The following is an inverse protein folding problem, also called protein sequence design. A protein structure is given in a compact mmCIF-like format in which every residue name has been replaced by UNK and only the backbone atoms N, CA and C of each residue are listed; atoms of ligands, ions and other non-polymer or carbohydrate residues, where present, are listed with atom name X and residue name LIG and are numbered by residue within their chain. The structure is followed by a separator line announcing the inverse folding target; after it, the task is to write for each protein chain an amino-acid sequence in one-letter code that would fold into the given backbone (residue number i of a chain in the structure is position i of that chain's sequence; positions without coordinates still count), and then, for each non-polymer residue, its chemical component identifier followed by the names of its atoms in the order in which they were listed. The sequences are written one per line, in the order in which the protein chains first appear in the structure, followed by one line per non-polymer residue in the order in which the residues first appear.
data_IF_789375802688
#
_entry.id   IF_789375802688
#
_cell.length_a   1.000
_cell.length_b   1.000
_cell.length_c   1.000
_cell.angle_alpha   90.00
_cell.angle_beta   90.00
_cell.angle_gamma   90.00
#
_symmetry.space_group_name_H-M   'P 1'
#
loop_
_entity.id
_entity.type
_entity.pdbx_description
1 polymer ?
2 polymer ?
3 non-polymer ?
4 non-polymer ?
5 water ?
#
loop_
_entity_poly.entity_id
_entity_poly.type
_entity_poly.pdbx_seq_one_letter_code
_entity_poly.pdbx_strand_id
2 'polydeoxyribonucleotide' '(DG)(DC)(DG)(DC)(DT)(DT)(UFP)(DG)(DC)(DG)(DC)(DT)' ?
#
# COMPACT_ATOMS: atom_id res chain seq x y z
N UNK A 10 -4.40 -19.30 28.89
CA UNK A 10 -4.19 -20.77 29.06
C UNK A 10 -4.21 -21.51 27.70
N UNK A 11 -4.26 -20.82 26.56
CA UNK A 11 -3.99 -21.40 25.21
C UNK A 11 -2.55 -21.05 24.84
N UNK A 12 -1.67 -22.06 24.79
CA UNK A 12 -0.19 -21.92 24.76
C UNK A 12 0.32 -22.39 23.39
N UNK A 13 1.47 -21.90 22.99
CA UNK A 13 2.02 -22.07 21.63
C UNK A 13 3.06 -23.19 21.66
N UNK A 14 3.20 -23.94 20.56
CA UNK A 14 4.17 -25.06 20.43
C UNK A 14 5.58 -24.49 20.43
N UNK A 15 6.53 -25.00 21.24
CA UNK A 15 7.91 -24.53 21.21
C UNK A 15 8.60 -24.46 19.84
N UNK A 16 8.50 -25.48 18.98
CA UNK A 16 9.12 -25.42 17.63
C UNK A 16 8.48 -24.30 16.82
N UNK A 17 7.17 -24.08 16.99
CA UNK A 17 6.36 -23.03 16.30
C UNK A 17 7.00 -21.69 16.63
N UNK A 18 7.20 -21.47 17.93
CA UNK A 18 7.78 -20.23 18.50
C UNK A 18 9.15 -20.00 17.87
N UNK A 19 10.07 -20.94 18.11
CA UNK A 19 11.52 -20.76 17.82
C UNK A 19 11.72 -20.50 16.34
N UNK A 20 10.86 -21.05 15.48
CA UNK A 20 11.03 -21.05 14.01
C UNK A 20 10.34 -19.85 13.37
N UNK A 21 9.42 -19.20 14.09
CA UNK A 21 8.70 -17.96 13.68
C UNK A 21 9.32 -16.70 14.31
N UNK A 22 9.84 -16.73 15.54
CA UNK A 22 10.32 -15.51 16.24
C UNK A 22 11.85 -15.36 16.11
N UNK A 23 12.52 -16.34 15.53
CA UNK A 23 13.96 -16.23 15.20
C UNK A 23 14.17 -14.93 14.39
N UNK A 24 14.99 -14.01 14.90
CA UNK A 24 15.20 -12.66 14.29
C UNK A 24 16.31 -12.74 13.23
N UNK A 25 16.76 -13.95 12.90
CA UNK A 25 17.69 -14.20 11.77
C UNK A 25 17.09 -15.12 10.71
N UNK A 26 15.81 -15.52 10.81
CA UNK A 26 15.14 -16.45 9.86
C UNK A 26 13.73 -15.93 9.54
N UNK A 27 13.49 -15.52 8.29
CA UNK A 27 12.16 -15.12 7.81
C UNK A 27 11.28 -16.34 7.60
N UNK A 28 9.96 -16.17 7.77
CA UNK A 28 8.94 -17.22 7.56
C UNK A 28 7.80 -16.67 6.71
N UNK A 29 7.03 -17.52 6.03
CA UNK A 29 5.92 -17.07 5.16
C UNK A 29 4.62 -16.99 5.97
N UNK A 30 4.74 -16.63 7.25
CA UNK A 30 3.65 -16.63 8.27
C UNK A 30 3.96 -15.48 9.26
N UNK A 31 2.95 -15.04 10.02
CA UNK A 31 3.16 -14.02 11.07
C UNK A 31 2.49 -14.44 12.37
N UNK A 32 3.23 -14.42 13.47
CA UNK A 32 2.63 -14.62 14.81
C UNK A 32 2.53 -13.27 15.52
N UNK A 33 1.43 -13.07 16.23
CA UNK A 33 1.22 -11.92 17.13
C UNK A 33 0.76 -12.46 18.47
N UNK A 34 1.63 -12.41 19.49
CA UNK A 34 1.26 -12.61 20.91
C UNK A 34 0.90 -11.26 21.52
N UNK A 35 -0.19 -11.18 22.29
CA UNK A 35 -0.60 -9.90 22.91
C UNK A 35 -0.87 -10.05 24.40
N UNK A 36 -0.76 -8.93 25.12
CA UNK A 36 -1.17 -8.76 26.53
C UNK A 36 -2.03 -7.51 26.61
N UNK A 37 -3.02 -7.48 27.52
CA UNK A 37 -3.71 -6.22 27.89
C UNK A 37 -3.61 -6.05 29.39
N UNK A 38 -2.96 -4.98 29.82
CA UNK A 38 -2.88 -4.65 31.25
C UNK A 38 -3.73 -3.42 31.46
N UNK A 39 -4.27 -3.27 32.64
CA UNK A 39 -5.08 -2.06 32.89
C UNK A 39 -4.30 -1.16 33.83
N UNK A 40 -4.38 0.14 33.66
CA UNK A 40 -3.68 1.01 34.63
C UNK A 40 -4.70 1.86 35.35
N UNK A 41 -4.78 1.76 36.68
CA UNK A 41 -5.69 2.68 37.42
C UNK A 41 -4.84 3.62 38.27
N UNK A 42 -3.57 3.69 37.94
CA UNK A 42 -2.55 4.58 38.52
C UNK A 42 -1.32 4.13 37.77
N UNK A 43 -0.24 3.91 38.48
CA UNK A 43 0.90 3.29 37.82
C UNK A 43 0.78 1.78 37.88
N UNK A 44 -0.11 1.25 38.70
CA UNK A 44 -0.11 -0.20 38.99
C UNK A 44 -0.73 -1.00 37.82
N UNK A 45 0.06 -1.17 36.77
CA UNK A 45 -0.30 -2.02 35.63
C UNK A 45 -0.38 -3.46 36.11
N UNK A 46 0.61 -3.87 36.88
CA UNK A 46 0.70 -5.28 37.30
C UNK A 46 0.62 -6.15 36.04
N UNK A 47 -0.24 -7.12 36.09
CA UNK A 47 -0.43 -8.07 34.97
C UNK A 47 -1.88 -8.53 35.07
N UNK A 48 -2.56 -8.71 33.94
CA UNK A 48 -4.01 -9.08 33.93
C UNK A 48 -4.25 -10.23 32.93
N UNK A 51 -6.70 -11.82 29.62
CA UNK A 51 -6.54 -11.17 28.29
C UNK A 51 -5.11 -11.20 27.86
N UNK A 52 -4.63 -12.37 27.52
CA UNK A 52 -3.29 -12.49 26.95
C UNK A 52 -3.30 -13.77 26.12
N UNK A 53 -3.51 -13.62 24.84
CA UNK A 53 -3.51 -14.77 23.94
C UNK A 53 -2.55 -14.51 22.82
N UNK A 54 -2.73 -15.23 21.73
CA UNK A 54 -1.84 -15.09 20.56
C UNK A 54 -2.53 -15.64 19.32
N UNK A 55 -2.00 -15.38 18.14
CA UNK A 55 -2.68 -15.72 16.86
C UNK A 55 -1.72 -15.56 15.68
N UNK A 56 -2.09 -16.09 14.53
CA UNK A 56 -1.33 -15.83 13.27
C UNK A 56 -2.30 -15.35 12.21
N UNK A 57 -1.75 -14.99 11.05
CA UNK A 57 -2.47 -14.43 9.89
C UNK A 57 -3.33 -15.54 9.27
N UNK A 58 -4.35 -15.19 8.49
CA UNK A 58 -5.09 -16.13 7.61
C UNK A 58 -4.34 -16.16 6.29
N UNK A 59 -3.76 -17.30 5.90
CA UNK A 59 -2.80 -17.38 4.77
C UNK A 59 -3.46 -16.86 3.50
N UNK A 60 -2.69 -16.28 2.58
CA UNK A 60 -3.30 -15.70 1.38
C UNK A 60 -3.40 -16.80 0.33
N UNK A 61 -4.62 -17.06 -0.10
CA UNK A 61 -4.91 -18.19 -1.00
C UNK A 61 -5.75 -17.66 -2.16
N UNK A 62 -5.26 -17.74 -3.40
CA UNK A 62 -5.94 -17.15 -4.57
C UNK A 62 -6.77 -18.28 -5.24
N UNK A 67 -5.18 -13.01 -1.05
CA UNK A 67 -5.58 -11.81 -0.25
C UNK A 67 -5.10 -12.06 1.15
N UNK A 68 -5.89 -12.76 1.94
CA UNK A 68 -5.50 -13.05 3.32
C UNK A 68 -5.75 -11.87 4.24
N UNK A 69 -5.59 -12.15 5.51
CA UNK A 69 -5.89 -11.18 6.57
C UNK A 69 -4.67 -11.17 7.46
N UNK A 70 -3.95 -10.05 7.48
CA UNK A 70 -2.68 -9.89 8.22
C UNK A 70 -2.92 -9.91 9.72
N UNK A 71 -1.96 -10.40 10.51
CA UNK A 71 -2.14 -10.79 11.93
C UNK A 71 -2.72 -9.62 12.73
N UNK A 72 -2.36 -8.40 12.35
CA UNK A 72 -2.71 -7.18 13.12
C UNK A 72 -4.21 -6.94 12.92
N UNK A 73 -4.75 -7.16 11.73
CA UNK A 73 -6.19 -6.96 11.51
C UNK A 73 -6.95 -7.95 12.38
N UNK A 74 -6.48 -9.19 12.45
CA UNK A 74 -7.15 -10.25 13.25
C UNK A 74 -7.14 -9.80 14.71
N UNK A 75 -6.08 -9.14 15.17
CA UNK A 75 -6.08 -8.61 16.56
C UNK A 75 -7.22 -7.60 16.68
N UNK A 76 -7.29 -6.66 15.74
CA UNK A 76 -8.31 -5.57 15.78
C UNK A 76 -9.68 -6.24 15.74
N UNK A 77 -9.85 -7.29 14.90
CA UNK A 77 -11.05 -8.16 14.88
C UNK A 77 -11.51 -8.49 16.31
N UNK A 78 -10.59 -8.90 17.19
CA UNK A 78 -11.00 -9.54 18.47
C UNK A 78 -11.10 -8.51 19.60
N UNK A 79 -10.83 -7.22 19.35
CA UNK A 79 -10.89 -6.17 20.42
C UNK A 79 -12.26 -6.15 21.09
N UNK A 80 -13.40 -6.08 20.35
CA UNK A 80 -14.71 -6.14 21.00
C UNK A 80 -14.85 -7.26 22.04
N UNK A 81 -14.33 -8.45 21.74
CA UNK A 81 -14.44 -9.63 22.65
C UNK A 81 -13.68 -9.40 23.96
N UNK A 82 -12.68 -8.51 23.99
CA UNK A 82 -11.91 -8.20 25.22
C UNK A 82 -12.77 -7.37 26.18
N UNK A 83 -13.82 -6.71 25.68
CA UNK A 83 -14.77 -5.92 26.52
C UNK A 83 -13.98 -4.98 27.44
N UNK A 84 -13.06 -4.20 26.85
CA UNK A 84 -12.33 -3.11 27.54
C UNK A 84 -13.33 -2.04 27.98
N UNK A 85 -13.21 -1.56 29.22
CA UNK A 85 -14.02 -0.43 29.74
C UNK A 85 -13.51 0.85 29.10
N UNK A 86 -14.32 1.58 28.30
CA UNK A 86 -13.84 2.78 27.62
C UNK A 86 -13.59 3.99 28.54
N UNK A 87 -13.97 3.92 29.81
CA UNK A 87 -13.65 4.94 30.83
C UNK A 87 -12.21 4.73 31.33
N UNK A 88 -11.72 3.49 31.28
CA UNK A 88 -10.39 3.08 31.80
C UNK A 88 -9.32 3.26 30.73
N UNK A 89 -8.05 3.18 31.13
CA UNK A 89 -6.89 3.32 30.20
C UNK A 89 -6.08 2.03 30.32
N UNK A 90 -5.78 1.39 29.19
CA UNK A 90 -5.12 0.07 29.09
C UNK A 90 -3.84 0.19 28.30
N UNK A 91 -2.81 -0.58 28.66
CA UNK A 91 -1.68 -0.82 27.74
C UNK A 91 -1.88 -2.15 27.03
N UNK A 92 -1.96 -2.11 25.70
CA UNK A 92 -1.90 -3.30 24.82
C UNK A 92 -0.45 -3.47 24.35
N UNK A 93 0.11 -4.66 24.53
CA UNK A 93 1.48 -5.01 24.07
C UNK A 93 1.38 -6.07 22.98
N UNK A 94 2.10 -5.89 21.88
CA UNK A 94 2.20 -6.92 20.82
C UNK A 94 3.65 -7.35 20.79
N UNK A 95 3.89 -8.65 20.70
CA UNK A 95 5.17 -9.19 20.19
C UNK A 95 4.86 -9.96 18.91
N UNK A 96 5.29 -9.40 17.78
CA UNK A 96 4.93 -9.85 16.40
C UNK A 96 6.20 -10.22 15.64
N UNK A 97 6.16 -11.32 14.89
CA UNK A 97 7.37 -11.90 14.24
C UNK A 97 7.83 -11.04 13.03
N UNK A 98 6.92 -10.26 12.45
CA UNK A 98 7.20 -9.26 11.38
C UNK A 98 6.69 -7.89 11.83
N UNK A 99 7.48 -6.84 11.60
CA UNK A 99 7.03 -5.43 11.77
C UNK A 99 5.73 -5.26 10.97
N UNK A 100 4.71 -4.55 11.49
CA UNK A 100 3.50 -4.27 10.70
C UNK A 100 3.87 -3.67 9.33
N UNK A 101 3.15 -4.12 8.30
CA UNK A 101 3.21 -3.56 6.93
C UNK A 101 2.36 -2.28 6.86
N UNK A 102 2.57 -1.49 5.81
CA UNK A 102 1.74 -0.32 5.44
C UNK A 102 0.84 -0.70 4.27
N UNK A 103 1.44 -1.30 3.23
CA UNK A 103 0.85 -1.42 1.88
C UNK A 103 -0.53 -2.12 1.93
N UNK A 104 -0.69 -3.17 2.74
CA UNK A 104 -1.95 -3.96 2.83
C UNK A 104 -2.92 -3.32 3.84
N UNK A 105 -2.50 -2.21 4.46
CA UNK A 105 -3.37 -1.27 5.15
C UNK A 105 -3.32 -1.47 6.64
N UNK A 106 -2.40 -2.32 7.12
CA UNK A 106 -2.34 -2.71 8.57
C UNK A 106 -1.99 -1.49 9.43
N UNK A 107 -0.86 -0.82 9.15
CA UNK A 107 -0.41 0.39 9.87
C UNK A 107 -1.56 1.42 9.93
N UNK A 108 -2.19 1.68 8.78
CA UNK A 108 -3.29 2.66 8.68
C UNK A 108 -4.46 2.28 9.57
N UNK A 109 -4.89 1.01 9.47
CA UNK A 109 -6.05 0.47 10.21
C UNK A 109 -5.74 0.65 11.70
N UNK A 110 -4.50 0.38 12.10
CA UNK A 110 -4.07 0.42 13.54
C UNK A 110 -4.13 1.88 14.00
N UNK A 111 -3.67 2.81 13.15
CA UNK A 111 -3.73 4.26 13.45
C UNK A 111 -5.19 4.64 13.73
N UNK A 112 -6.09 4.23 12.83
CA UNK A 112 -7.54 4.53 12.90
C UNK A 112 -8.08 3.99 14.23
N UNK A 113 -7.64 2.79 14.62
CA UNK A 113 -8.06 2.11 15.87
C UNK A 113 -7.62 2.93 17.10
N UNK A 114 -6.38 3.41 17.09
CA UNK A 114 -5.80 4.22 18.20
C UNK A 114 -6.54 5.56 18.34
N UNK A 115 -6.83 6.25 17.22
CA UNK A 115 -7.63 7.52 17.20
C UNK A 115 -8.99 7.28 17.85
N UNK A 116 -9.62 6.17 17.47
CA UNK A 116 -11.02 5.77 17.80
C UNK A 116 -11.08 5.32 19.26
N UNK A 117 -10.05 4.60 19.72
CA UNK A 117 -9.94 3.98 21.06
C UNK A 117 -8.80 4.64 21.83
N UNK A 118 -8.92 5.92 22.22
CA UNK A 118 -7.84 6.73 22.87
C UNK A 118 -7.59 6.29 24.33
N UNK A 119 -8.41 5.38 24.87
CA UNK A 119 -8.20 4.73 26.20
C UNK A 119 -6.93 3.86 26.16
N UNK A 120 -6.54 3.38 24.98
CA UNK A 120 -5.52 2.31 24.80
C UNK A 120 -4.14 2.92 24.54
N UNK A 121 -3.12 2.35 25.15
CA UNK A 121 -1.69 2.69 24.90
C UNK A 121 -1.02 1.47 24.30
N UNK A 122 -0.59 1.54 23.04
CA UNK A 122 -0.11 0.36 22.29
C UNK A 122 1.42 0.36 22.27
N UNK A 123 1.97 -0.85 22.37
CA UNK A 123 3.41 -1.11 22.45
C UNK A 123 3.70 -2.28 21.53
N UNK A 124 4.49 -2.07 20.48
CA UNK A 124 4.77 -3.15 19.50
C UNK A 124 6.26 -3.46 19.57
N UNK A 125 6.59 -4.69 19.93
CA UNK A 125 7.93 -5.26 19.72
C UNK A 125 7.86 -6.19 18.52
N UNK A 126 8.79 -6.04 17.58
CA UNK A 126 8.88 -6.91 16.39
C UNK A 126 10.15 -7.73 16.49
N UNK A 127 10.09 -9.00 16.09
CA UNK A 127 11.25 -9.91 16.01
C UNK A 127 12.12 -9.48 14.84
N UNK A 128 11.47 -9.15 13.72
CA UNK A 128 12.12 -8.87 12.40
C UNK A 128 11.42 -7.71 11.68
N UNK A 129 12.13 -7.03 10.78
CA UNK A 129 11.57 -5.89 9.99
C UNK A 129 11.11 -6.45 8.63
N UNK A 130 9.83 -6.28 8.32
CA UNK A 130 9.21 -6.71 7.05
C UNK A 130 9.54 -5.69 5.96
N UNK A 131 10.74 -5.79 5.39
CA UNK A 131 11.25 -4.77 4.44
C UNK A 131 10.89 -5.20 3.01
N UNK A 132 10.18 -6.31 2.84
CA UNK A 132 9.59 -6.72 1.53
C UNK A 132 8.65 -5.59 1.08
N UNK A 133 7.84 -5.09 2.01
CA UNK A 133 6.95 -3.91 1.81
C UNK A 133 7.84 -2.69 1.57
N UNK A 134 7.81 -2.11 0.35
CA UNK A 134 8.65 -0.94 0.03
C UNK A 134 8.34 0.27 0.92
N UNK A 135 7.15 0.24 1.51
CA UNK A 135 6.58 1.31 2.39
C UNK A 135 6.64 0.91 3.86
N UNK A 136 7.55 0.01 4.24
CA UNK A 136 7.69 -0.43 5.65
C UNK A 136 8.11 0.76 6.52
N UNK A 137 8.97 1.63 6.01
CA UNK A 137 9.43 2.81 6.78
C UNK A 137 8.23 3.70 7.08
N UNK A 138 7.35 3.90 6.10
CA UNK A 138 6.16 4.80 6.27
C UNK A 138 5.28 4.20 7.36
N UNK A 139 5.12 2.87 7.35
CA UNK A 139 4.29 2.10 8.31
C UNK A 139 4.79 2.38 9.73
N UNK A 140 6.11 2.25 9.91
CA UNK A 140 6.75 2.30 11.25
C UNK A 140 6.63 3.72 11.82
N UNK A 141 6.89 4.73 10.98
CA UNK A 141 6.82 6.16 11.34
C UNK A 141 5.37 6.56 11.66
N UNK A 142 4.41 6.14 10.83
CA UNK A 142 2.97 6.45 10.98
C UNK A 142 2.46 5.91 12.33
N UNK A 143 2.75 4.65 12.64
CA UNK A 143 2.44 4.03 13.95
C UNK A 143 3.00 4.91 15.09
N UNK A 144 4.28 5.29 14.99
CA UNK A 144 4.95 6.12 16.04
C UNK A 144 4.17 7.43 16.17
N UNK A 145 3.85 8.08 15.05
CA UNK A 145 3.11 9.38 14.99
C UNK A 145 1.74 9.25 15.65
N UNK A 146 1.10 8.07 15.51
CA UNK A 146 -0.23 7.77 16.08
C UNK A 146 -0.09 7.53 17.59
N UNK A 147 1.14 7.40 18.09
CA UNK A 147 1.44 7.34 19.53
C UNK A 147 1.62 5.93 20.04
N UNK A 148 1.84 4.97 19.14
CA UNK A 148 2.25 3.59 19.44
C UNK A 148 3.75 3.57 19.69
N UNK A 149 4.20 2.86 20.72
CA UNK A 149 5.65 2.59 20.93
C UNK A 149 6.04 1.47 19.98
N UNK A 150 7.02 1.71 19.11
CA UNK A 150 7.44 0.71 18.09
C UNK A 150 8.89 0.34 18.36
N UNK A 151 9.12 -0.94 18.65
CA UNK A 151 10.40 -1.43 19.21
C UNK A 151 10.76 -2.76 18.57
N UNK A 152 12.03 -3.12 18.66
CA UNK A 152 12.62 -4.43 18.27
C UNK A 152 12.69 -5.31 19.52
N UNK A 153 12.27 -6.56 19.39
CA UNK A 153 12.43 -7.57 20.47
C UNK A 153 13.92 -7.73 20.77
N UNK A 154 14.26 -7.73 22.04
CA UNK A 154 15.60 -8.14 22.48
C UNK A 154 15.47 -9.49 23.16
N UNK A 155 16.54 -9.95 23.76
CA UNK A 155 16.49 -11.21 24.51
C UNK A 155 15.42 -11.15 25.60
N UNK A 156 15.30 -10.06 26.33
CA UNK A 156 14.28 -9.98 27.39
C UNK A 156 12.89 -10.25 26.86
N UNK A 157 12.55 -9.70 25.73
CA UNK A 157 11.18 -9.88 25.18
C UNK A 157 11.02 -11.25 24.55
N UNK A 158 12.07 -11.83 23.99
CA UNK A 158 11.92 -13.20 23.47
C UNK A 158 11.60 -14.13 24.63
N UNK A 159 12.34 -13.96 25.72
CA UNK A 159 12.21 -14.73 26.98
C UNK A 159 10.80 -14.54 27.54
N UNK A 160 10.33 -13.31 27.62
CA UNK A 160 8.99 -13.01 28.19
C UNK A 160 7.90 -13.72 27.40
N UNK A 161 7.94 -13.74 26.07
CA UNK A 161 6.95 -14.51 25.26
C UNK A 161 7.10 -16.01 25.53
N UNK A 162 8.33 -16.53 25.49
CA UNK A 162 8.60 -17.96 25.79
C UNK A 162 7.92 -18.27 27.13
N UNK A 163 8.24 -17.48 28.15
CA UNK A 163 7.71 -17.70 29.51
C UNK A 163 6.18 -17.65 29.53
N UNK A 164 5.54 -16.76 28.77
CA UNK A 164 4.11 -16.37 28.95
C UNK A 164 3.20 -17.12 27.97
N UNK A 165 3.69 -17.45 26.78
CA UNK A 165 2.82 -17.90 25.67
C UNK A 165 3.13 -19.35 25.34
N UNK A 166 4.38 -19.81 25.52
CA UNK A 166 4.88 -21.08 24.91
C UNK A 166 4.62 -22.24 25.87
N UNK A 167 4.29 -23.44 25.34
CA UNK A 167 4.19 -24.68 26.17
C UNK A 167 5.59 -25.25 26.36
N UNK A 168 6.36 -24.62 27.24
CA UNK A 168 7.79 -24.86 27.55
C UNK A 168 7.97 -26.02 28.53
N UNK A 169 6.95 -26.35 29.34
CA UNK A 169 6.94 -27.53 30.27
C UNK A 169 8.04 -27.41 31.35
N UNK A 170 8.34 -26.19 31.79
CA UNK A 170 9.40 -25.87 32.77
C UNK A 170 10.79 -25.68 32.15
N UNK A 171 10.95 -25.78 30.83
CA UNK A 171 12.27 -25.53 30.16
C UNK A 171 12.51 -24.03 30.03
N UNK A 172 13.59 -23.44 30.64
CA UNK A 172 13.88 -22.03 30.45
C UNK A 172 14.39 -21.81 29.02
N UNK A 173 14.04 -20.66 28.45
CA UNK A 173 14.29 -20.27 27.05
C UNK A 173 15.74 -20.55 26.67
N UNK A 174 15.97 -21.13 25.50
CA UNK A 174 17.36 -21.24 25.02
C UNK A 174 17.46 -20.37 23.79
N UNK A 175 18.15 -19.21 23.88
CA UNK A 175 18.27 -18.32 22.73
C UNK A 175 19.06 -19.01 21.62
N UNK A 176 18.76 -18.66 20.36
CA UNK A 176 19.46 -19.16 19.15
C UNK A 176 20.77 -18.39 18.99
N UNK A 177 21.70 -18.90 18.19
CA UNK A 177 22.99 -18.23 17.85
C UNK A 177 22.66 -16.92 17.11
N UNK A 178 23.33 -15.83 17.49
CA UNK A 178 23.20 -14.50 16.85
C UNK A 178 21.93 -13.75 17.22
N UNK A 179 21.21 -14.15 18.28
CA UNK A 179 19.98 -13.43 18.71
C UNK A 179 20.32 -11.94 18.94
N UNK A 180 21.38 -11.67 19.70
CA UNK A 180 21.74 -10.32 20.19
C UNK A 180 22.39 -9.51 19.06
N UNK A 181 23.20 -10.13 18.19
CA UNK A 181 23.78 -9.44 17.02
C UNK A 181 22.61 -8.91 16.18
N UNK A 182 21.65 -9.77 15.83
CA UNK A 182 20.47 -9.43 14.99
C UNK A 182 19.60 -8.39 15.71
N UNK A 183 19.38 -8.59 17.00
CA UNK A 183 18.53 -7.70 17.83
C UNK A 183 19.10 -6.28 17.75
N UNK A 184 20.42 -6.12 17.89
CA UNK A 184 21.18 -4.86 17.72
C UNK A 184 21.04 -4.30 16.31
N UNK A 185 21.46 -5.08 15.30
CA UNK A 185 21.35 -4.71 13.88
C UNK A 185 19.97 -4.09 13.62
N UNK A 186 18.89 -4.77 14.02
CA UNK A 186 17.51 -4.30 13.72
C UNK A 186 17.18 -3.07 14.56
N UNK A 187 17.65 -3.00 15.81
CA UNK A 187 17.34 -1.85 16.68
C UNK A 187 18.00 -0.62 16.05
N UNK A 188 19.16 -0.87 15.43
CA UNK A 188 19.91 0.15 14.67
C UNK A 188 19.10 0.68 13.52
N UNK A 189 18.68 -0.22 12.63
CA UNK A 189 17.86 0.14 11.44
C UNK A 189 16.60 0.88 11.88
N UNK A 190 15.87 0.38 12.89
CA UNK A 190 14.56 0.92 13.31
C UNK A 190 14.72 2.34 13.84
N UNK A 191 15.74 2.58 14.66
CA UNK A 191 15.95 3.91 15.26
C UNK A 191 16.28 4.92 14.15
N UNK A 192 17.18 4.54 13.25
CA UNK A 192 17.46 5.31 12.03
C UNK A 192 16.12 5.75 11.42
N UNK A 193 15.23 4.80 11.16
CA UNK A 193 13.91 5.01 10.50
C UNK A 193 13.03 5.99 11.29
N UNK A 194 12.95 5.86 12.60
CA UNK A 194 12.08 6.73 13.45
C UNK A 194 12.73 8.11 13.68
N UNK A 195 14.04 8.27 13.46
CA UNK A 195 14.73 9.59 13.54
C UNK A 195 14.13 10.56 12.50
N UNK A 196 13.92 10.11 11.26
CA UNK A 196 13.26 10.91 10.18
C UNK A 196 11.74 10.95 10.42
N UNK B 10 -4.50 22.98 -25.81
CA UNK B 10 -3.45 23.73 -26.57
C UNK B 10 -2.17 23.87 -25.74
N UNK B 11 -2.06 23.19 -24.59
CA UNK B 11 -0.82 23.02 -23.77
C UNK B 11 -0.19 21.69 -24.16
N UNK B 12 0.95 21.72 -24.86
CA UNK B 12 1.54 20.54 -25.56
C UNK B 12 2.84 20.12 -24.87
N UNK B 13 3.16 18.84 -24.97
CA UNK B 13 4.25 18.17 -24.22
C UNK B 13 5.49 18.13 -25.12
N UNK B 14 6.69 18.22 -24.56
CA UNK B 14 7.96 18.16 -25.33
C UNK B 14 8.11 16.76 -25.88
N UNK B 15 8.42 16.58 -27.17
CA UNK B 15 8.69 15.25 -27.74
C UNK B 15 9.69 14.35 -26.99
N UNK B 16 10.84 14.85 -26.53
CA UNK B 16 11.81 14.02 -25.78
C UNK B 16 11.15 13.60 -24.45
N UNK B 17 10.36 14.50 -23.84
CA UNK B 17 9.63 14.24 -22.56
C UNK B 17 8.76 13.00 -22.77
N UNK B 18 7.96 13.05 -23.84
CA UNK B 18 7.01 11.99 -24.24
C UNK B 18 7.75 10.67 -24.43
N UNK B 19 8.71 10.65 -25.35
CA UNK B 19 9.36 9.39 -25.82
C UNK B 19 10.05 8.70 -24.65
N UNK B 20 10.55 9.45 -23.69
CA UNK B 20 11.42 8.94 -22.60
C UNK B 20 10.57 8.51 -21.39
N UNK B 21 9.36 9.04 -21.27
CA UNK B 21 8.38 8.70 -20.19
C UNK B 21 7.39 7.61 -20.65
N UNK B 22 6.97 7.57 -21.93
CA UNK B 22 5.94 6.61 -22.41
C UNK B 22 6.58 5.39 -23.08
N UNK B 23 7.90 5.35 -23.19
CA UNK B 23 8.62 4.12 -23.65
C UNK B 23 8.17 2.96 -22.74
N UNK B 24 7.55 1.90 -23.32
CA UNK B 24 7.01 0.74 -22.58
C UNK B 24 8.10 -0.29 -22.33
N UNK B 25 9.36 0.06 -22.63
CA UNK B 25 10.54 -0.76 -22.31
C UNK B 25 11.51 -0.06 -21.37
N UNK B 26 11.23 1.16 -20.91
CA UNK B 26 12.15 1.99 -20.06
C UNK B 26 11.34 2.59 -18.90
N UNK B 27 11.64 2.18 -17.67
CA UNK B 27 11.05 2.78 -16.47
C UNK B 27 11.69 4.14 -16.18
N UNK B 28 10.94 5.05 -15.57
CA UNK B 28 11.46 6.38 -15.17
C UNK B 28 11.00 6.70 -13.75
N UNK B 29 11.59 7.69 -13.09
CA UNK B 29 11.27 7.97 -11.68
C UNK B 29 10.21 9.07 -11.61
N UNK B 30 9.27 9.06 -12.55
CA UNK B 30 8.23 10.09 -12.77
C UNK B 30 6.96 9.41 -13.33
N UNK B 31 5.81 10.06 -13.27
CA UNK B 31 4.59 9.56 -13.94
C UNK B 31 3.85 10.66 -14.72
N UNK B 32 3.53 10.36 -15.97
CA UNK B 32 2.77 11.26 -16.86
C UNK B 32 1.39 10.69 -17.01
N UNK B 33 0.38 11.54 -16.94
CA UNK B 33 -1.03 11.20 -17.22
C UNK B 33 -1.58 12.21 -18.22
N UNK B 34 -1.82 11.78 -19.46
CA UNK B 34 -2.62 12.53 -20.46
C UNK B 34 -4.07 12.10 -20.35
N UNK B 35 -5.01 13.02 -20.44
CA UNK B 35 -6.45 12.71 -20.31
C UNK B 35 -7.26 13.41 -21.39
N UNK B 36 -8.41 12.80 -21.70
CA UNK B 36 -9.46 13.33 -22.60
C UNK B 36 -10.78 13.19 -21.88
N UNK B 37 -11.71 14.12 -22.11
CA UNK B 37 -13.13 13.96 -21.68
C UNK B 37 -14.00 14.14 -22.91
N UNK B 38 -14.72 13.09 -23.27
CA UNK B 38 -15.69 13.17 -24.38
C UNK B 38 -17.07 12.94 -23.77
N UNK B 39 -18.05 13.60 -24.36
CA UNK B 39 -19.44 13.59 -23.84
C UNK B 39 -20.25 12.64 -24.72
N UNK B 40 -21.22 11.95 -24.14
CA UNK B 40 -22.08 11.01 -24.89
C UNK B 40 -23.57 11.36 -24.82
N UNK B 41 -24.07 11.95 -25.90
CA UNK B 41 -25.53 12.12 -26.05
C UNK B 41 -25.93 11.26 -27.22
N UNK B 42 -27.01 10.53 -27.09
CA UNK B 42 -27.45 9.55 -28.12
C UNK B 42 -26.27 8.65 -28.53
N UNK B 43 -25.59 8.03 -27.59
CA UNK B 43 -24.58 6.98 -27.88
C UNK B 43 -23.27 7.55 -28.40
N UNK B 44 -23.27 8.29 -29.51
CA UNK B 44 -22.03 8.79 -30.13
C UNK B 44 -21.41 9.90 -29.28
N UNK B 45 -20.08 9.91 -29.27
CA UNK B 45 -19.26 10.81 -28.41
C UNK B 45 -18.70 11.97 -29.22
N UNK B 46 -18.93 13.17 -28.69
CA UNK B 46 -18.47 14.47 -29.24
C UNK B 46 -17.14 14.74 -28.54
N UNK B 47 -16.00 14.62 -29.19
CA UNK B 47 -14.69 14.90 -28.54
C UNK B 47 -14.70 16.35 -28.02
N UNK B 48 -14.63 16.57 -26.69
CA UNK B 48 -14.66 17.93 -26.08
C UNK B 48 -13.23 18.45 -26.01
N UNK B 50 -11.58 21.17 -25.63
CA UNK B 50 -11.21 22.10 -24.52
C UNK B 50 -10.75 21.31 -23.28
N UNK B 51 -11.29 20.10 -23.04
CA UNK B 51 -11.10 19.28 -21.81
C UNK B 51 -10.06 18.18 -21.99
N UNK B 52 -9.27 18.24 -23.06
CA UNK B 52 -8.05 17.41 -23.22
C UNK B 52 -6.90 18.12 -22.49
N UNK B 53 -5.99 17.39 -21.85
CA UNK B 53 -4.90 17.98 -21.04
C UNK B 53 -3.92 16.93 -20.55
N UNK B 54 -2.85 17.33 -19.87
CA UNK B 54 -1.91 16.32 -19.33
C UNK B 54 -1.13 16.91 -18.14
N UNK B 55 -0.52 16.03 -17.34
CA UNK B 55 0.17 16.41 -16.09
C UNK B 55 1.11 15.30 -15.66
N UNK B 56 2.01 15.58 -14.73
CA UNK B 56 2.84 14.52 -14.07
C UNK B 56 2.66 14.66 -12.56
N UNK B 57 3.22 13.71 -11.82
CA UNK B 57 3.15 13.63 -10.34
C UNK B 57 3.92 14.81 -9.73
N UNK B 58 3.61 15.18 -8.47
CA UNK B 58 4.42 16.11 -7.62
C UNK B 58 5.46 15.23 -6.94
N UNK B 59 6.75 15.43 -7.27
CA UNK B 59 7.85 14.50 -6.93
C UNK B 59 7.89 14.30 -5.40
N UNK B 60 8.34 13.12 -4.97
CA UNK B 60 8.44 12.85 -3.52
C UNK B 60 9.78 13.43 -3.06
N UNK B 61 9.70 14.20 -1.98
CA UNK B 61 10.87 14.85 -1.36
C UNK B 61 10.70 14.71 0.15
N UNK B 62 11.77 14.84 0.92
CA UNK B 62 11.58 14.91 2.38
C UNK B 62 11.84 16.36 2.82
N UNK B 63 12.95 16.91 2.34
CA UNK B 63 13.42 18.25 2.72
C UNK B 63 12.53 19.36 2.15
N UNK B 64 12.03 19.28 0.92
CA UNK B 64 11.32 20.38 0.17
C UNK B 64 9.96 20.67 0.82
N UNK B 65 9.43 19.78 1.66
CA UNK B 65 8.12 20.00 2.29
C UNK B 65 7.02 19.46 1.40
N UNK B 66 7.37 18.65 0.41
CA UNK B 66 6.40 17.99 -0.50
C UNK B 66 6.34 16.46 -0.25
N UNK B 67 5.30 15.85 0.33
CA UNK B 67 5.06 14.36 0.47
C UNK B 67 5.01 13.63 -0.86
N UNK B 68 4.55 14.28 -1.91
CA UNK B 68 4.46 13.70 -3.23
C UNK B 68 3.03 13.33 -3.47
N UNK B 69 2.56 13.66 -4.65
CA UNK B 69 1.17 13.38 -5.02
C UNK B 69 1.22 12.59 -6.31
N UNK B 70 0.65 11.41 -6.31
CA UNK B 70 0.71 10.53 -7.49
C UNK B 70 -0.19 11.11 -8.58
N UNK B 71 0.14 10.90 -9.87
CA UNK B 71 -0.47 11.61 -11.03
C UNK B 71 -2.00 11.53 -10.98
N UNK B 72 -2.53 10.41 -10.52
CA UNK B 72 -3.98 10.10 -10.56
C UNK B 72 -4.65 11.02 -9.53
N UNK B 73 -4.04 11.24 -8.38
CA UNK B 73 -4.65 12.15 -7.39
C UNK B 73 -4.75 13.54 -7.99
N UNK B 74 -3.71 13.97 -8.68
CA UNK B 74 -3.70 15.31 -9.31
C UNK B 74 -4.80 15.40 -10.36
N UNK B 75 -5.09 14.32 -11.08
CA UNK B 75 -6.22 14.35 -12.04
C UNK B 75 -7.51 14.57 -11.25
N UNK B 76 -7.70 13.81 -10.17
CA UNK B 76 -8.95 13.88 -9.35
C UNK B 76 -9.02 15.29 -8.76
N UNK B 77 -7.87 15.86 -8.37
CA UNK B 77 -7.74 17.28 -7.95
C UNK B 77 -8.50 18.18 -8.92
N UNK B 78 -8.28 18.01 -10.23
CA UNK B 78 -8.69 19.05 -11.20
C UNK B 78 -10.10 18.78 -11.72
N UNK B 79 -10.79 17.71 -11.29
CA UNK B 79 -12.13 17.33 -11.86
C UNK B 79 -13.09 18.50 -11.71
N UNK B 80 -13.23 19.11 -10.50
CA UNK B 80 -14.11 20.27 -10.33
C UNK B 80 -13.96 21.33 -11.43
N UNK B 81 -12.72 21.66 -11.78
CA UNK B 81 -12.41 22.71 -12.79
C UNK B 81 -12.94 22.31 -14.18
N UNK B 82 -13.17 21.01 -14.44
CA UNK B 82 -13.74 20.55 -15.75
C UNK B 82 -15.22 20.89 -15.84
N UNK B 83 -15.89 21.15 -14.72
CA UNK B 83 -17.32 21.56 -14.68
C UNK B 83 -18.12 20.59 -15.56
N UNK B 84 -17.97 19.29 -15.29
CA UNK B 84 -18.81 18.22 -15.91
C UNK B 84 -20.25 18.37 -15.39
N UNK B 85 -21.21 18.33 -16.32
CA UNK B 85 -22.67 18.39 -16.01
C UNK B 85 -23.06 17.04 -15.41
N UNK B 86 -23.50 16.98 -14.13
CA UNK B 86 -23.81 15.69 -13.51
C UNK B 86 -25.08 15.01 -14.05
N UNK B 87 -25.86 15.69 -14.89
CA UNK B 87 -27.02 15.11 -15.59
C UNK B 87 -26.54 14.31 -16.81
N UNK B 88 -25.39 14.68 -17.39
CA UNK B 88 -24.82 14.06 -18.60
C UNK B 88 -23.94 12.86 -18.26
N UNK B 89 -23.56 12.06 -19.26
CA UNK B 89 -22.65 10.90 -19.07
C UNK B 89 -21.41 11.12 -19.96
N UNK B 90 -20.22 11.02 -19.39
CA UNK B 90 -18.92 11.33 -20.04
C UNK B 90 -18.03 10.10 -20.04
N UNK B 91 -17.21 9.96 -21.09
CA UNK B 91 -16.05 9.05 -21.00
C UNK B 91 -14.79 9.85 -20.71
N UNK B 92 -14.14 9.55 -19.59
CA UNK B 92 -12.76 10.02 -19.27
C UNK B 92 -11.75 8.94 -19.67
N UNK B 93 -10.75 9.32 -20.46
CA UNK B 93 -9.66 8.42 -20.92
C UNK B 93 -8.36 8.89 -20.31
N UNK B 94 -7.56 7.99 -19.75
CA UNK B 94 -6.19 8.27 -19.27
C UNK B 94 -5.25 7.47 -20.14
N UNK B 95 -4.15 8.09 -20.56
CA UNK B 95 -2.93 7.38 -21.00
C UNK B 95 -1.82 7.76 -20.04
N UNK B 96 -1.43 6.80 -19.20
CA UNK B 96 -0.54 6.98 -18.01
C UNK B 96 0.69 6.06 -18.15
N UNK B 97 1.88 6.56 -17.82
CA UNK B 97 3.17 5.89 -18.13
C UNK B 97 3.38 4.70 -17.17
N UNK B 98 2.76 4.76 -16.00
CA UNK B 98 2.75 3.65 -15.00
C UNK B 98 1.30 3.29 -14.70
N UNK B 99 0.98 1.99 -14.68
CA UNK B 99 -0.31 1.48 -14.17
C UNK B 99 -0.56 2.08 -12.79
N UNK B 100 -1.80 2.53 -12.47
CA UNK B 100 -2.09 3.06 -11.13
C UNK B 100 -1.67 2.06 -10.04
N UNK B 101 -1.09 2.60 -8.97
CA UNK B 101 -0.70 1.86 -7.75
C UNK B 101 -1.93 1.68 -6.86
N UNK B 102 -1.82 0.76 -5.90
CA UNK B 102 -2.81 0.57 -4.81
C UNK B 102 -2.27 1.19 -3.52
N UNK B 103 -1.02 0.87 -3.19
CA UNK B 103 -0.45 0.99 -1.82
C UNK B 103 -0.53 2.44 -1.31
N UNK B 104 -0.35 3.43 -2.18
CA UNK B 104 -0.37 4.88 -1.80
C UNK B 104 -1.80 5.43 -1.81
N UNK B 105 -2.77 4.60 -2.25
CA UNK B 105 -4.22 4.84 -2.13
C UNK B 105 -4.82 5.39 -3.42
N UNK B 106 -4.07 5.35 -4.53
CA UNK B 106 -4.55 5.88 -5.83
C UNK B 106 -5.73 5.04 -6.32
N UNK B 107 -5.55 3.72 -6.46
CA UNK B 107 -6.63 2.82 -6.94
C UNK B 107 -7.90 3.03 -6.11
N UNK B 108 -7.76 3.04 -4.78
CA UNK B 108 -8.90 3.19 -3.86
C UNK B 108 -9.58 4.52 -4.04
N UNK B 109 -8.80 5.61 -4.09
CA UNK B 109 -9.34 6.98 -4.28
C UNK B 109 -10.10 7.03 -5.60
N UNK B 110 -9.59 6.39 -6.65
CA UNK B 110 -10.22 6.41 -8.00
C UNK B 110 -11.55 5.65 -7.92
N UNK B 111 -11.55 4.50 -7.25
CA UNK B 111 -12.78 3.71 -7.02
C UNK B 111 -13.82 4.61 -6.34
N UNK B 112 -13.43 5.28 -5.26
CA UNK B 112 -14.33 6.17 -4.49
C UNK B 112 -14.91 7.23 -5.42
N UNK B 113 -14.07 7.80 -6.30
CA UNK B 113 -14.47 8.86 -7.26
C UNK B 113 -15.54 8.31 -8.22
N UNK B 114 -15.34 7.10 -8.73
CA UNK B 114 -16.28 6.46 -9.70
C UNK B 114 -17.63 6.14 -9.03
N UNK B 115 -17.62 5.64 -7.80
CA UNK B 115 -18.86 5.40 -7.01
C UNK B 115 -19.66 6.70 -6.89
N UNK B 116 -18.95 7.79 -6.57
CA UNK B 116 -19.51 9.15 -6.27
C UNK B 116 -19.98 9.80 -7.59
N UNK B 117 -19.18 9.64 -8.64
CA UNK B 117 -19.39 10.29 -9.96
C UNK B 117 -19.78 9.21 -10.99
N UNK B 118 -20.99 8.65 -10.88
CA UNK B 118 -21.48 7.55 -11.77
C UNK B 118 -21.82 8.05 -13.18
N UNK B 119 -21.84 9.36 -13.44
CA UNK B 119 -22.00 9.97 -14.80
C UNK B 119 -20.75 9.71 -15.65
N UNK B 120 -19.67 9.21 -15.07
CA UNK B 120 -18.34 9.14 -15.74
C UNK B 120 -18.00 7.68 -16.03
N UNK B 121 -17.54 7.43 -17.24
CA UNK B 121 -17.04 6.10 -17.67
C UNK B 121 -15.54 6.27 -17.88
N UNK B 122 -14.71 5.59 -17.08
CA UNK B 122 -13.24 5.78 -17.10
C UNK B 122 -12.57 4.65 -17.88
N UNK B 123 -11.54 5.04 -18.63
CA UNK B 123 -10.80 4.15 -19.54
C UNK B 123 -9.31 4.44 -19.32
N UNK B 124 -8.56 3.46 -18.83
CA UNK B 124 -7.13 3.68 -18.52
C UNK B 124 -6.31 2.80 -19.44
N UNK B 125 -5.46 3.42 -20.24
CA UNK B 125 -4.36 2.76 -20.96
C UNK B 125 -3.06 3.08 -20.23
N UNK B 126 -2.30 2.06 -19.86
CA UNK B 126 -0.98 2.21 -19.21
C UNK B 126 0.12 1.85 -20.23
N UNK B 127 1.22 2.61 -20.23
CA UNK B 127 2.40 2.31 -21.04
C UNK B 127 3.08 1.08 -20.46
N UNK B 128 3.17 1.04 -19.13
CA UNK B 128 3.97 0.06 -18.35
C UNK B 128 3.25 -0.35 -17.06
N UNK B 129 3.56 -1.52 -16.51
CA UNK B 129 2.93 -2.02 -15.25
C UNK B 129 3.85 -1.70 -14.07
N UNK B 130 3.34 -0.93 -13.09
CA UNK B 130 4.11 -0.50 -11.90
C UNK B 130 4.17 -1.63 -10.87
N UNK B 131 5.02 -2.62 -11.11
CA UNK B 131 5.00 -3.87 -10.32
C UNK B 131 5.95 -3.71 -9.13
N UNK B 132 6.51 -2.52 -8.93
CA UNK B 132 7.27 -2.16 -7.71
C UNK B 132 6.33 -2.32 -6.52
N UNK B 133 5.09 -1.83 -6.70
CA UNK B 133 3.99 -1.98 -5.73
C UNK B 133 3.62 -3.45 -5.66
N UNK B 134 3.83 -4.13 -4.50
CA UNK B 134 3.50 -5.55 -4.35
C UNK B 134 2.02 -5.86 -4.57
N UNK B 135 1.20 -4.81 -4.41
CA UNK B 135 -0.29 -4.83 -4.52
C UNK B 135 -0.76 -4.22 -5.84
N UNK B 136 0.07 -4.22 -6.89
CA UNK B 136 -0.32 -3.67 -8.21
C UNK B 136 -1.49 -4.49 -8.78
N UNK B 137 -1.44 -5.81 -8.63
CA UNK B 137 -2.52 -6.70 -9.13
C UNK B 137 -3.84 -6.32 -8.44
N UNK B 138 -3.80 -6.07 -7.14
CA UNK B 138 -5.03 -5.72 -6.37
C UNK B 138 -5.56 -4.41 -6.92
N UNK B 139 -4.67 -3.46 -7.20
CA UNK B 139 -4.99 -2.12 -7.73
C UNK B 139 -5.78 -2.30 -9.04
N UNK B 140 -5.21 -3.11 -9.93
CA UNK B 140 -5.72 -3.27 -11.32
C UNK B 140 -7.11 -3.93 -11.27
N UNK B 141 -7.27 -4.97 -10.44
CA UNK B 141 -8.53 -5.74 -10.31
C UNK B 141 -9.63 -4.85 -9.69
N UNK B 142 -9.28 -4.10 -8.65
CA UNK B 142 -10.20 -3.19 -7.94
C UNK B 142 -10.74 -2.13 -8.92
N UNK B 143 -9.87 -1.47 -9.68
CA UNK B 143 -10.28 -0.52 -10.75
C UNK B 143 -11.29 -1.22 -11.68
N UNK B 144 -10.96 -2.42 -12.16
CA UNK B 144 -11.83 -3.19 -13.10
C UNK B 144 -13.19 -3.39 -12.44
N UNK B 145 -13.20 -3.84 -11.17
CA UNK B 145 -14.44 -4.11 -10.37
C UNK B 145 -15.29 -2.85 -10.24
N UNK B 146 -14.64 -1.68 -10.14
CA UNK B 146 -15.32 -0.37 -9.99
C UNK B 146 -15.89 0.06 -11.34
N UNK B 147 -15.54 -0.65 -12.42
CA UNK B 147 -16.15 -0.50 -13.75
C UNK B 147 -15.31 0.37 -14.69
N UNK B 148 -14.05 0.61 -14.32
CA UNK B 148 -13.04 1.28 -15.17
C UNK B 148 -12.48 0.26 -16.14
N UNK B 149 -12.33 0.63 -17.41
CA UNK B 149 -11.64 -0.20 -18.42
C UNK B 149 -10.14 -0.02 -18.20
N UNK B 150 -9.44 -1.11 -17.94
CA UNK B 150 -7.98 -1.06 -17.65
C UNK B 150 -7.26 -1.82 -18.77
N UNK B 151 -6.41 -1.12 -19.49
CA UNK B 151 -5.80 -1.62 -20.75
C UNK B 151 -4.35 -1.19 -20.82
N UNK B 152 -3.57 -1.89 -21.65
CA UNK B 152 -2.16 -1.58 -22.02
C UNK B 152 -2.16 -0.73 -23.29
N UNK B 153 -1.41 0.35 -23.32
CA UNK B 153 -1.19 1.14 -24.55
C UNK B 153 -0.60 0.23 -25.64
N UNK B 154 -1.17 0.32 -26.83
CA UNK B 154 -0.55 -0.32 -28.00
C UNK B 154 -0.01 0.81 -28.86
N UNK B 155 0.50 0.47 -30.03
CA UNK B 155 1.01 1.50 -30.95
C UNK B 155 -0.04 2.56 -31.24
N UNK B 156 -1.29 2.18 -31.43
CA UNK B 156 -2.33 3.16 -31.81
C UNK B 156 -2.49 4.17 -30.68
N UNK B 157 -2.48 3.69 -29.45
CA UNK B 157 -2.66 4.60 -28.31
C UNK B 157 -1.42 5.45 -28.10
N UNK B 158 -0.26 4.97 -28.45
CA UNK B 158 0.94 5.81 -28.34
C UNK B 158 0.84 6.89 -29.41
N UNK B 159 0.38 6.48 -30.59
CA UNK B 159 0.28 7.37 -31.74
C UNK B 159 -0.70 8.47 -31.38
N UNK B 160 -1.85 8.08 -30.85
CA UNK B 160 -2.93 9.03 -30.50
C UNK B 160 -2.42 10.10 -29.52
N UNK B 161 -1.63 9.73 -28.52
CA UNK B 161 -1.07 10.71 -27.54
C UNK B 161 -0.04 11.61 -28.21
N UNK B 162 0.89 11.02 -28.95
CA UNK B 162 1.85 11.80 -29.79
C UNK B 162 1.07 12.84 -30.60
N UNK B 163 0.07 12.38 -31.36
CA UNK B 163 -0.74 13.27 -32.24
C UNK B 163 -1.40 14.37 -31.40
N UNK B 164 -1.95 14.06 -30.23
CA UNK B 164 -2.95 14.92 -29.53
C UNK B 164 -2.28 15.80 -28.47
N UNK B 165 -1.18 15.34 -27.89
CA UNK B 165 -0.63 15.98 -26.66
C UNK B 165 0.75 16.60 -26.94
N UNK B 166 1.53 16.01 -27.84
CA UNK B 166 2.99 16.29 -28.00
C UNK B 166 3.23 17.43 -29.00
N UNK B 167 4.25 18.26 -28.77
CA UNK B 167 4.61 19.35 -29.72
C UNK B 167 5.52 18.76 -30.80
N UNK B 168 4.90 18.02 -31.73
CA UNK B 168 5.54 17.21 -32.79
C UNK B 168 5.95 18.08 -33.99
N UNK B 169 5.33 19.24 -34.20
CA UNK B 169 5.66 20.20 -35.31
C UNK B 169 5.49 19.56 -36.71
N UNK B 170 4.44 18.75 -36.89
CA UNK B 170 4.13 18.04 -38.14
C UNK B 170 4.93 16.77 -38.35
N UNK B 171 5.70 16.29 -37.35
CA UNK B 171 6.50 15.03 -37.48
C UNK B 171 5.63 13.85 -37.04
N UNK B 172 5.31 12.87 -37.93
CA UNK B 172 4.52 11.72 -37.51
C UNK B 172 5.37 10.82 -36.59
N UNK B 173 4.68 10.19 -35.63
CA UNK B 173 5.23 9.37 -34.51
C UNK B 173 6.24 8.37 -35.06
N UNK B 174 7.42 8.30 -34.45
CA UNK B 174 8.42 7.26 -34.79
C UNK B 174 8.48 6.29 -33.62
N UNK B 175 7.86 5.09 -33.73
CA UNK B 175 7.88 4.16 -32.61
C UNK B 175 9.32 3.76 -32.32
N UNK B 176 9.60 3.41 -31.06
CA UNK B 176 10.92 2.92 -30.60
C UNK B 176 11.05 1.44 -30.93
N UNK B 177 12.26 0.87 -30.91
CA UNK B 177 12.50 -0.58 -31.12
C UNK B 177 11.78 -1.35 -30.00
N UNK B 178 11.05 -2.42 -30.33
CA UNK B 178 10.39 -3.31 -29.36
C UNK B 178 9.09 -2.78 -28.77
N UNK B 179 8.50 -1.74 -29.36
CA UNK B 179 7.22 -1.17 -28.84
C UNK B 179 6.18 -2.29 -28.78
N UNK B 180 6.04 -3.07 -29.86
CA UNK B 180 4.97 -4.07 -30.05
C UNK B 180 5.29 -5.36 -29.25
N UNK B 181 6.56 -5.78 -29.18
CA UNK B 181 6.94 -6.93 -28.33
C UNK B 181 6.46 -6.60 -26.91
N UNK B 182 6.86 -5.45 -26.37
CA UNK B 182 6.54 -5.01 -24.98
C UNK B 182 5.02 -4.85 -24.82
N UNK B 183 4.38 -4.27 -25.82
CA UNK B 183 2.93 -3.97 -25.79
C UNK B 183 2.15 -5.30 -25.63
N UNK B 184 2.58 -6.33 -26.36
CA UNK B 184 2.06 -7.72 -26.25
C UNK B 184 2.37 -8.32 -24.88
N UNK B 185 3.64 -8.38 -24.51
CA UNK B 185 4.11 -8.93 -23.23
C UNK B 185 3.21 -8.38 -22.12
N UNK B 186 3.00 -7.07 -22.10
CA UNK B 186 2.27 -6.43 -20.97
C UNK B 186 0.78 -6.72 -21.09
N UNK B 187 0.25 -6.77 -22.32
CA UNK B 187 -1.19 -7.07 -22.51
C UNK B 187 -1.43 -8.48 -22.00
N UNK B 188 -0.46 -9.36 -22.21
CA UNK B 188 -0.47 -10.75 -21.72
C UNK B 188 -0.54 -10.78 -20.22
N UNK B 189 0.42 -10.13 -19.55
CA UNK B 189 0.46 -10.08 -18.07
C UNK B 189 -0.85 -9.54 -17.52
N UNK B 190 -1.34 -8.41 -18.07
CA UNK B 190 -2.50 -7.67 -17.54
C UNK B 190 -3.75 -8.54 -17.61
N UNK B 191 -3.94 -9.21 -18.75
CA UNK B 191 -5.15 -10.05 -18.96
C UNK B 191 -5.15 -11.20 -17.95
N UNK B 192 -4.02 -11.89 -17.82
CA UNK B 192 -3.79 -12.90 -16.77
C UNK B 192 -4.30 -12.36 -15.44
N UNK B 193 -3.85 -11.17 -15.05
CA UNK B 193 -4.19 -10.49 -13.76
C UNK B 193 -5.71 -10.29 -13.62
N UNK B 194 -6.36 -9.77 -14.66
CA UNK B 194 -7.82 -9.45 -14.62
C UNK B 194 -8.67 -10.72 -14.72
N UNK B 195 -8.11 -11.84 -15.20
CA UNK B 195 -8.82 -13.15 -15.29
C UNK B 195 -9.23 -13.60 -13.87
N UNK B 196 -8.32 -13.47 -12.89
CA UNK B 196 -8.59 -13.78 -11.45
C UNK B 196 -9.41 -12.64 -10.82
X LIG E 1 -0.03 -6.18 7.50
X LIG F 1 9.72 -12.73 32.49
X LIG F 1 8.23 -12.36 32.57
X LIG F 1 10.41 -11.90 31.42
X LIG F 1 9.87 -14.20 32.15
X LIG F 1 10.38 -12.44 33.85
X LIG G 1 21.50 9.02 12.46
X LIG G 1 20.91 8.32 11.24
X LIG G 1 21.44 10.53 12.28
X LIG G 1 20.70 8.65 13.71
X LIG G 1 22.96 8.58 12.65
X LIG H 1 11.17 -8.01 37.07
X LIG H 1 10.25 -9.03 36.40
X LIG H 1 10.41 -7.30 38.17
X LIG H 1 11.63 -7.00 36.02
X LIG H 1 12.38 -8.73 37.66
X LIG I 1 -0.27 6.18 -6.99
X LIG J 1 -5.33 9.48 -33.91
X LIG J 1 -6.46 9.17 -34.91
X LIG J 1 -5.45 10.93 -33.43
X LIG J 1 -5.44 8.53 -32.72
X LIG J 1 -3.99 9.28 -34.60
X LIG K 1 -2.21 -20.47 -20.80
X LIG K 1 -2.41 -19.84 -22.17
X LIG K 1 -3.08 -19.75 -19.77
X LIG K 1 -2.61 -21.95 -20.86
X LIG K 1 -0.75 -20.35 -20.39
X LIG L 1 -5.84 -18.31 -18.48
X LIG L 1 -6.32 -17.14 -19.32
X LIG L 1 -5.54 -19.50 -19.39
X LIG L 1 -6.93 -18.69 -17.48
X LIG L 1 -4.56 -17.92 -17.72
#
# INVERSE_FOLDING_TARGET
MEASPASGPRHLMDPHIFTSNFNNGIGRHKTYLCYEVERLDNGTSVKMDQHRGFLHNQAKNLLCGFYGRHAELRFLDLVPSLQLDPAQIYRVTWFISWSPCFSWGCAGEVRAFLQENTHVRLRIFAARIYDYDPLYKEALQMLRDAGAQVSIMTYDEFKHCWDTFVDHQGCPFQPWDGLDEHSQALSGRLRAILQNQGN
MEASPASGPRHLMDPHIFTSNFNNGIGRHKTYLCYEVERLDNGTSVKMDQHRGFLHNQAKNLLCGFYGRHAELRFLDLVPSLQLDPAQIYRVTWFISWSPCFSWGCAGEVRAFLQENTHVRLRIFAARIYDYDPLYKEALQMLRDAGAQVSIMTYDEFKHCWDTFVDHQGCPFQPWDGLDEHSQALSGRLRAILQNQGN
ZN ZN
PO4 P O1 O2 O3 O4
PO4 P O1 O2 O3 O4
PO4 P O1 O2 O3 O4
ZN ZN
PO4 P O1 O2 O3 O4
PO4 P O1 O2 O3 O4
PO4 P O1 O2 O3 O4
#
